data_IF_399416192728
#
_entry.id   IF_399416192728
#
_cell.length_a   1.000
_cell.length_b   1.000
_cell.length_c   1.000
_cell.angle_alpha   90.00
_cell.angle_beta   90.00
_cell.angle_gamma   90.00
#
_symmetry.space_group_name_H-M   'P 1'
#
loop_
_entity.id
_entity.type
_entity.pdbx_description
1 polymer ?
#
# COMPACT_ATOMS: atom_id res chain seq x y z
N UNK A 1 10.34 -38.02 -29.71
CA UNK A 1 10.71 -38.12 -27.79
C UNK A 1 11.43 -36.60 -27.73
N UNK A 2 11.28 -36.13 -26.92
CA UNK A 2 11.74 -34.90 -26.26
C UNK A 2 10.92 -33.45 -26.44
N UNK A 3 9.80 -33.43 -25.79
CA UNK A 3 9.51 -31.91 -25.90
C UNK A 3 8.85 -31.29 -24.29
N UNK A 4 9.26 -32.37 -23.39
CA UNK A 4 8.41 -32.01 -21.91
C UNK A 4 9.48 -30.92 -21.06
N UNK A 5 10.21 -30.04 -21.36
CA UNK A 5 11.16 -29.72 -21.00
C UNK A 5 11.18 -28.01 -20.94
N UNK A 6 10.68 -27.48 -22.17
CA UNK A 6 10.11 -26.16 -22.55
C UNK A 6 9.15 -25.46 -21.56
N UNK A 7 8.18 -25.97 -20.54
CA UNK A 7 7.11 -24.90 -20.21
C UNK A 7 7.68 -24.35 -18.84
N UNK A 8 8.47 -24.45 -18.23
CA UNK A 8 8.76 -24.20 -16.77
C UNK A 8 9.30 -22.64 -17.16
N UNK A 9 9.92 -22.17 -18.56
CA UNK A 9 10.46 -20.57 -18.40
C UNK A 9 9.46 -19.73 -18.73
N UNK A 10 8.15 -19.50 -17.99
CA UNK A 10 7.65 -18.34 -18.27
C UNK A 10 6.91 -17.89 -17.08
N UNK A 11 7.87 -17.79 -15.64
CA UNK A 11 6.83 -17.03 -14.68
C UNK A 11 8.06 -15.98 -14.56
N UNK A 12 7.61 -14.66 -15.29
CA UNK A 12 8.49 -13.42 -15.02
C UNK A 12 8.81 -13.53 -13.87
N UNK A 13 9.76 -14.51 -12.97
CA UNK A 13 10.06 -13.46 -11.66
C UNK A 13 10.40 -12.17 -11.44
N UNK A 14 9.58 -11.20 -10.34
CA UNK A 14 10.12 -10.32 -9.86
C UNK A 14 12.04 -10.57 -9.94
N UNK A 15 12.52 -9.60 -10.40
CA UNK A 15 13.85 -9.81 -10.73
C UNK A 15 14.54 -9.76 -9.09
N UNK A 16 15.37 -10.65 -8.59
CA UNK A 16 15.86 -10.27 -7.51
C UNK A 16 15.77 -9.45 -6.80
N UNK A 17 16.87 -8.42 -7.77
CA UNK A 17 17.21 -7.31 -7.81
C UNK A 17 16.65 -5.77 -7.45
N UNK A 18 15.12 -6.73 -7.95
CA UNK A 18 13.99 -5.48 -7.76
C UNK A 18 12.90 -5.78 -6.41
N UNK A 19 13.07 -7.20 -6.08
CA UNK A 19 12.63 -7.42 -4.99
C UNK A 19 13.60 -6.82 -4.06
N UNK A 20 14.74 -7.19 -4.09
CA UNK A 20 15.79 -6.17 -2.57
C UNK A 20 15.53 -4.99 -2.71
N UNK A 21 15.20 -4.05 -4.15
CA UNK A 21 15.27 -2.51 -4.12
C UNK A 21 13.94 -2.51 -3.21
N UNK A 22 12.96 -2.79 -3.58
CA UNK A 22 11.35 -2.63 -3.10
C UNK A 22 11.05 -3.12 -1.75
N UNK A 23 12.03 -3.69 -0.93
CA UNK A 23 12.50 -4.10 0.34
C UNK A 23 13.11 -3.03 0.76
N UNK A 24 13.85 -2.56 0.29
CA UNK A 24 15.22 -1.64 0.58
C UNK A 24 14.29 0.07 0.99
N UNK A 25 13.28 -0.05 -0.35
CA UNK A 25 12.28 1.11 -0.35
C UNK A 25 11.82 1.08 0.68
N UNK A 26 10.77 -0.42 1.49
CA UNK A 26 9.84 -0.38 2.29
C UNK A 26 10.20 -0.06 3.67
N UNK A 27 11.89 -0.50 3.79
CA UNK A 27 12.03 -0.40 5.35
C UNK A 27 12.86 1.26 5.23
N UNK A 28 13.46 2.19 4.21
CA UNK A 28 13.39 3.45 4.69
C UNK A 28 12.40 4.39 3.99
N UNK A 29 11.49 3.92 4.04
CA UNK A 29 10.10 4.80 4.25
C UNK A 29 9.46 4.52 5.57
N UNK A 30 9.81 3.49 5.81
CA UNK A 30 9.33 3.05 7.16
C UNK A 30 10.08 3.80 8.03
N UNK A 31 11.53 3.98 7.94
CA UNK A 31 12.51 4.85 8.78
C UNK A 31 12.17 5.89 9.05
N UNK A 32 11.84 6.45 7.65
CA UNK A 32 11.47 8.13 7.44
C UNK A 32 9.96 8.82 8.36
N UNK A 33 9.35 7.70 8.45
CA UNK A 33 7.66 7.80 8.44
C UNK A 33 8.37 7.92 10.25
N UNK A 34 8.86 6.86 11.16
CA UNK A 34 9.06 6.75 12.17
C UNK A 34 10.06 7.51 12.80
N UNK A 35 10.61 8.85 12.20
CA UNK A 35 12.15 9.10 12.51
C UNK A 35 11.15 9.78 14.09
N UNK A 36 10.08 10.43 14.15
CA UNK A 36 9.96 10.73 15.12
C UNK A 36 9.51 9.88 16.56
N UNK A 37 9.48 8.94 16.23
CA UNK A 37 8.98 8.22 17.31
C UNK A 37 10.59 7.60 17.51
N UNK A 38 11.77 7.06 17.10
CA UNK A 38 13.26 7.04 17.05
C UNK A 38 13.89 8.29 18.31
N UNK A 39 13.13 9.27 17.95
CA UNK A 39 13.54 10.44 18.90
C UNK A 39 13.11 10.67 20.44
N UNK A 40 11.76 10.53 19.97
CA UNK A 40 11.11 10.62 21.41
C UNK A 40 10.41 9.53 22.46
N UNK A 41 10.68 8.51 21.41
CA UNK A 41 10.22 7.16 21.89
C UNK A 41 9.04 6.53 22.00
N UNK A 42 9.01 5.08 22.00
CA UNK A 42 7.33 4.26 21.63
C UNK A 42 6.65 4.23 23.27
N UNK A 43 5.91 4.40 23.45
CA UNK A 43 4.84 4.03 24.77
C UNK A 43 3.76 2.85 24.17
N UNK A 44 3.25 3.05 23.21
CA UNK A 44 2.59 1.98 22.69
C UNK A 44 2.64 1.60 20.77
N UNK A 45 2.47 0.27 20.64
CA UNK A 45 2.21 -0.05 19.35
C UNK A 45 1.51 0.80 18.27
N UNK A 46 -0.15 1.17 18.94
CA UNK A 46 -0.45 2.82 18.37
C UNK A 46 0.56 3.77 18.12
N UNK A 47 1.49 4.16 18.63
CA UNK A 47 2.06 5.11 18.42
C UNK A 47 2.69 5.23 16.95
N UNK A 48 3.30 3.68 16.77
CA UNK A 48 4.21 3.46 15.16
C UNK A 48 3.05 3.42 14.33
N UNK A 49 1.47 2.70 14.28
CA UNK A 49 0.90 2.85 13.27
C UNK A 49 0.31 4.36 13.09
N UNK A 50 0.40 5.06 13.88
CA UNK A 50 -0.42 6.56 13.73
C UNK A 50 1.11 7.06 12.86
N UNK A 51 2.43 7.25 13.35
CA UNK A 51 3.00 7.85 12.47
C UNK A 51 3.66 6.96 11.26
N UNK A 52 3.14 6.07 10.82
CA UNK A 52 2.97 5.28 9.31
C UNK A 52 1.89 5.42 8.75
N UNK A 53 0.78 5.85 9.10
CA UNK A 53 -0.85 6.56 8.73
C UNK A 53 -0.18 8.20 8.56
N UNK A 54 0.58 8.51 9.25
CA UNK A 54 0.66 10.15 8.84
C UNK A 54 1.47 10.38 7.43
N UNK A 55 2.41 9.79 7.47
CA UNK A 55 3.43 9.65 6.04
C UNK A 55 2.22 8.99 5.01
N UNK A 56 1.70 8.78 5.07
CA UNK A 56 0.48 8.11 4.15
C UNK A 56 0.94 9.00 2.77
N UNK A 57 1.27 10.38 2.79
CA UNK A 57 1.00 10.75 1.45
C UNK A 57 2.73 10.28 0.50
N UNK A 58 3.84 9.67 1.10
CA UNK A 58 5.38 9.18 1.29
C UNK A 58 4.79 7.50 0.86
N UNK A 59 3.87 7.22 1.04
CA UNK A 59 3.61 5.21 0.59
C UNK A 59 2.73 5.99 -1.03
N UNK A 60 1.94 6.90 -1.04
CA UNK A 60 1.05 6.84 -2.38
C UNK A 60 2.54 7.41 -3.06
N UNK A 61 2.96 8.01 -3.11
CA UNK A 61 4.25 8.43 -4.13
C UNK A 61 4.83 7.23 -4.64
N UNK A 62 5.31 6.52 -3.52
CA UNK A 62 6.03 4.99 -3.31
C UNK A 62 5.09 4.19 -4.32
N UNK A 63 3.66 3.50 -4.09
CA UNK A 63 2.92 3.31 -4.68
C UNK A 63 2.64 3.53 -6.27
N UNK A 64 2.37 4.98 -6.45
CA UNK A 64 1.96 5.37 -7.82
C UNK A 64 3.91 4.68 -8.88
N UNK A 65 4.69 5.25 -7.97
CA UNK A 65 5.91 4.95 -8.72
C UNK A 65 6.44 3.31 -9.44
N UNK A 66 6.17 2.18 -8.49
CA UNK A 66 6.12 0.73 -8.10
C UNK A 66 4.88 0.75 -9.39
N UNK A 67 3.09 1.43 -9.64
CA UNK A 67 2.52 0.64 -10.54
C UNK A 67 3.12 1.24 -11.57
N UNK A 68 3.77 2.60 -11.76
CA UNK A 68 4.07 3.28 -13.40
C UNK A 68 5.38 2.23 -13.68
N UNK A 69 6.02 1.67 -12.68
CA UNK A 69 7.57 0.92 -13.24
C UNK A 69 6.93 -0.56 -13.60
N UNK A 70 5.85 -0.93 -12.90
CA UNK A 70 5.01 -2.15 -13.74
C UNK A 70 4.69 -2.22 -14.58
N UNK A 71 3.81 -1.36 -14.91
CA UNK A 71 3.14 -0.82 -16.20
C UNK A 71 4.21 -0.91 -17.22
N UNK A 72 5.48 -0.51 -17.11
CA UNK A 72 6.25 0.22 -18.19
C UNK A 72 7.15 -1.26 -18.65
N UNK A 73 7.05 -2.39 -17.86
CA UNK A 73 7.62 -3.73 -17.84
C UNK A 73 6.60 -4.55 -18.50
N UNK A 74 5.50 -4.16 -17.94
CA UNK A 74 5.00 -5.03 -18.31
C UNK A 74 4.13 -4.72 -20.28
N UNK A 75 5.14 -3.76 -20.60
CA UNK A 75 4.87 -3.32 -22.20
C UNK A 75 5.74 -3.91 -23.19
N UNK A 76 5.72 -5.10 -23.57
CA UNK A 76 6.08 -5.50 -24.09
C UNK A 76 5.62 -5.70 -25.61
N UNK A 77 6.49 -4.90 -26.50
CA UNK A 77 6.06 -4.32 -28.09
C UNK A 77 6.33 -5.31 -28.55
N UNK A 78 7.47 -6.47 -28.20
CA UNK A 78 7.48 -8.35 -28.95
C UNK A 78 6.60 -9.09 -28.13
N UNK A 79 6.43 -9.03 -27.55
CA UNK A 79 5.37 -10.86 -26.66
C UNK A 79 4.01 -10.91 -27.52
N UNK A 80 3.95 -10.28 -28.08
CA UNK A 80 2.03 -10.19 -29.28
C UNK A 80 2.79 -10.87 -30.11
N UNK A 81 3.84 -11.86 -30.79
CA UNK A 81 3.70 -12.14 -31.80
C UNK A 81 3.85 -13.60 -31.85
N UNK A 82 3.78 -14.27 -30.51
CA UNK A 82 4.46 -15.93 -30.80
C UNK A 82 3.05 -16.55 -29.77
N UNK A 83 1.68 -16.56 -30.45
CA UNK A 83 1.19 -17.77 -30.37
C UNK A 83 0.63 -18.46 -28.60
N UNK A 84 1.45 -17.97 -27.58
CA UNK A 84 1.01 -18.55 -26.62
C UNK A 84 -0.10 -18.49 -26.06
N UNK A 85 -0.99 -18.80 -25.64
CA UNK A 85 -2.18 -19.01 -24.97
C UNK A 85 -2.57 -18.19 -23.80
N UNK A 86 -2.77 -16.87 -23.92
CA UNK A 86 -2.25 -15.59 -23.44
C UNK A 86 -3.32 -16.12 -21.74
N UNK A 87 -2.27 -15.97 -20.89
CA UNK A 87 -2.75 -15.54 -19.68
C UNK A 87 -3.42 -14.39 -19.36
N UNK A 88 -4.27 -14.34 -18.89
CA UNK A 88 -5.36 -12.93 -19.18
C UNK A 88 -4.25 -11.54 -18.52
N UNK A 89 -4.50 -10.85 -19.05
CA UNK A 89 -3.09 -10.11 -18.44
C UNK A 89 -3.93 -9.51 -17.01
N UNK A 90 -5.18 -9.72 -16.53
CA UNK A 90 -4.72 -9.45 -15.15
C UNK A 90 -4.50 -10.31 -13.94
N UNK A 91 -4.36 -11.46 -14.29
CA UNK A 91 -3.45 -12.36 -13.79
C UNK A 91 -1.63 -12.42 -13.48
N UNK A 92 -1.24 -11.69 -14.78
CA UNK A 92 0.22 -11.65 -14.19
C UNK A 92 -0.40 -10.47 -13.53
N UNK A 93 -0.72 -9.15 -13.91
CA UNK A 93 -0.68 -7.96 -13.35
C UNK A 93 -1.06 -8.28 -11.85
N UNK A 94 -1.74 -8.69 -11.23
CA UNK A 94 -2.02 -9.96 -9.53
C UNK A 94 -1.30 -10.42 -9.21
N UNK A 95 -0.41 -10.66 -10.34
CA UNK A 95 0.56 -11.72 -9.50
C UNK A 95 1.89 -10.79 -8.79
N UNK A 96 2.08 -9.95 -9.46
CA UNK A 96 3.00 -8.67 -9.57
C UNK A 96 2.47 -7.66 -8.51
N UNK A 97 1.61 -7.32 -8.04
CA UNK A 97 0.83 -6.45 -7.14
C UNK A 97 1.05 -7.41 -5.85
N UNK A 98 1.09 -8.24 -5.62
CA UNK A 98 1.14 -8.72 -4.46
C UNK A 98 2.63 -9.50 -4.48
N UNK A 99 3.57 -9.20 -5.50
CA UNK A 99 5.37 -9.59 -4.63
C UNK A 99 5.62 -8.61 -4.41
N UNK A 100 4.89 -7.01 -4.98
CA UNK A 100 5.40 -5.80 -4.93
C UNK A 100 5.22 -5.54 -3.56
N UNK A 101 3.75 -5.69 -3.35
CA UNK A 101 3.42 -5.42 -1.78
C UNK A 101 4.09 -6.44 -0.92
N UNK A 102 4.34 -7.70 -0.81
CA UNK A 102 5.02 -8.66 0.38
C UNK A 102 6.34 -8.08 -0.16
N UNK A 103 7.23 -7.31 -0.85
CA UNK A 103 8.50 -6.69 -0.95
C UNK A 103 8.35 -5.32 0.19
N UNK A 104 7.19 -4.37 -0.23
CA UNK A 104 7.27 -3.16 0.44
C UNK A 104 6.85 -3.36 2.22
N UNK A 105 5.86 -4.49 2.17
CA UNK A 105 5.66 -4.81 3.54
C UNK A 105 6.74 -5.61 4.13
N UNK A 106 7.18 -6.54 3.59
CA UNK A 106 8.84 -6.98 4.30
C UNK A 106 9.56 -5.85 4.90
N UNK A 107 10.11 -4.91 3.96
CA UNK A 107 10.56 -3.69 3.89
C UNK A 107 9.65 -2.66 5.11
N UNK A 108 8.99 -2.71 5.14
CA UNK A 108 8.12 -1.96 6.32
C UNK A 108 8.23 -2.23 7.14
N UNK A 109 8.12 -3.47 7.56
CA UNK A 109 7.84 -4.42 8.88
C UNK A 109 9.38 -4.55 9.54
N UNK A 110 10.29 -4.78 8.95
CA UNK A 110 11.58 -4.61 9.27
C UNK A 110 11.93 -3.22 9.77
N UNK A 111 11.97 -1.91 8.37
CA UNK A 111 12.34 -1.00 9.22
C UNK A 111 11.21 -0.59 11.09
N UNK A 112 10.04 -1.04 10.81
CA UNK A 112 9.33 -0.88 11.88
C UNK A 112 9.33 -1.70 13.46
N UNK A 113 9.75 -3.02 13.01
CA UNK A 113 10.29 -4.16 13.83
C UNK A 113 10.74 -3.50 15.73
N UNK A 114 11.64 -2.90 15.51
CA UNK A 114 12.30 -2.53 16.64
C UNK A 114 11.63 -1.76 17.80
N UNK A 115 10.44 -0.69 16.67
CA UNK A 115 9.38 0.45 17.56
C UNK A 115 8.86 -0.39 18.43
N UNK A 116 7.99 -1.46 16.84
CA UNK A 116 6.41 -2.57 17.73
C UNK A 116 7.07 -2.99 18.80
N UNK A 117 8.58 -3.83 18.94
CA UNK A 117 8.57 -5.01 19.51
C UNK A 117 8.89 -3.85 21.34
N UNK A 118 9.46 -2.62 21.11
CA UNK A 118 9.60 -1.70 22.04
C UNK A 118 8.16 -1.24 22.99
N UNK A 119 7.05 -0.90 22.00
CA UNK A 119 5.80 -1.12 22.25
C UNK A 119 4.74 -2.06 22.52
N UNK A 120 5.16 -3.33 22.33
CA UNK A 120 4.98 -4.36 22.91
C UNK A 120 4.86 -4.47 24.17
N UNK A 121 6.34 -4.33 24.64
CA UNK A 121 6.92 -4.24 25.62
C UNK A 121 6.80 -3.60 26.85
N UNK A 122 6.69 -2.43 26.40
CA UNK A 122 5.70 -1.14 27.25
C UNK A 122 4.56 -1.68 27.95
N UNK A 123 3.48 -1.56 26.55
CA UNK A 123 2.54 -1.95 27.35
C UNK A 123 1.57 -2.93 26.13
N UNK A 124 0.56 -4.15 27.10
CA UNK A 124 -0.15 -4.86 26.07
C UNK A 124 -0.87 -4.43 25.15
N UNK A 125 -1.06 -4.31 24.20
CA UNK A 125 -1.67 -4.25 22.58
C UNK A 125 -3.13 -4.58 23.45
N UNK A 126 -3.54 -3.99 22.73
CA UNK A 126 -5.61 -4.76 22.22
C UNK A 126 -5.28 -5.56 21.22
N UNK A 127 -6.49 -5.72 21.21
CA UNK A 127 -6.93 -6.50 19.78
C UNK A 127 -6.86 -5.76 18.40
N UNK A 128 -7.79 -4.23 18.96
CA UNK A 128 -7.93 -3.31 18.11
C UNK A 128 -6.20 -2.56 17.83
N UNK A 129 -5.40 -2.82 18.26
CA UNK A 129 -4.16 -1.66 18.32
C UNK A 129 -2.97 -3.16 17.22
N UNK A 130 -3.64 -4.03 17.65
CA UNK A 130 -2.98 -5.03 16.41
C UNK A 130 -3.64 -5.61 15.35
N UNK A 131 -4.98 -4.87 15.24
CA UNK A 131 -5.56 -5.20 14.04
C UNK A 131 -5.06 -3.47 13.11
N UNK A 132 -4.88 -2.40 14.32
CA UNK A 132 -4.54 -1.59 13.33
C UNK A 132 -3.14 -1.40 12.28
N UNK A 133 -2.31 -2.19 13.10
CA UNK A 133 -1.35 -2.93 12.14
C UNK A 133 -1.69 -3.30 11.10
N UNK A 134 -2.50 -4.24 10.96
CA UNK A 134 -2.94 -4.74 9.61
C UNK A 134 -3.85 -3.79 8.52
N UNK A 135 -4.67 -2.87 8.97
CA UNK A 135 -4.77 -1.89 8.23
C UNK A 135 -3.92 -0.64 7.94
N UNK A 136 -2.52 -0.45 8.49
CA UNK A 136 -1.42 -0.13 7.35
C UNK A 136 -1.31 -0.98 6.60
N UNK A 137 -0.77 -2.06 6.62
CA UNK A 137 -0.24 -3.20 5.51
C UNK A 137 -1.28 -2.80 4.22
N UNK A 138 -2.75 -3.23 4.52
CA UNK A 138 -3.92 -3.07 3.70
C UNK A 138 -4.33 -2.04 3.04
N UNK A 139 -3.62 -0.61 3.59
CA UNK A 139 -3.60 0.64 3.00
C UNK A 139 -2.55 0.75 1.94
N UNK A 140 -1.36 0.40 2.16
CA UNK A 140 -0.29 0.23 1.10
C UNK A 140 -0.81 -1.27 0.07
N UNK A 141 -1.33 -2.06 0.33
CA UNK A 141 -1.74 -3.15 -0.76
C UNK A 141 -2.93 -2.05 -2.11
N UNK A 142 -3.54 -1.76 -1.06
CA UNK A 142 -5.02 -0.62 -2.02
C UNK A 142 -4.34 0.51 -2.73
N UNK A 143 -3.58 1.06 -2.00
CA UNK A 143 -2.78 2.18 -3.21
C UNK A 143 -1.54 1.29 -4.27
N UNK A 144 -1.31 0.42 -4.09
CA UNK A 144 -0.29 -0.42 -4.93
C UNK A 144 -1.98 -0.88 -6.08
N UNK A 145 -2.61 -1.46 -5.75
CA UNK A 145 -3.76 -1.38 -7.00
C UNK A 145 -4.17 -0.53 -7.40
N UNK A 146 -4.61 0.75 -6.77
CA UNK A 146 -4.98 1.85 -7.81
C UNK A 146 -4.06 2.10 -8.42
N UNK A 147 -2.38 2.25 -8.18
CA UNK A 147 -1.26 2.55 -9.02
C UNK A 147 -1.49 1.42 -10.45
N UNK A 148 -1.49 0.75 -10.22
CA UNK A 148 -1.60 -0.44 -11.01
C UNK A 148 -2.86 -1.02 -12.10
N UNK A 149 -3.70 -0.44 -11.14
CA UNK A 149 -5.06 -0.32 -12.11
C UNK A 149 -5.02 0.82 -13.05
N UNK A 150 -4.39 2.09 -13.10
CA UNK A 150 -4.27 3.41 -13.41
C UNK A 150 -2.97 3.29 -14.55
N UNK A 151 -2.02 2.30 -14.36
CA UNK A 151 -1.07 1.87 -15.00
C UNK A 151 -1.39 1.07 -16.07
N UNK A 152 -2.54 0.16 -15.78
CA UNK A 152 -3.29 -0.61 -16.70
C UNK A 152 -4.00 0.14 -17.97
N UNK A 153 -4.53 1.61 -17.24
CA UNK A 153 -5.54 2.30 -18.63
C UNK A 153 -4.69 3.09 -19.25
N UNK A 154 -3.88 3.45 -18.69
CA UNK A 154 -2.70 4.51 -19.54
C UNK A 154 -1.64 3.98 -20.03
N UNK A 155 -1.52 3.70 -21.52
CA UNK A 155 -0.55 3.14 -22.21
C UNK A 155 0.80 3.89 -22.21
N UNK A 156 0.53 5.30 -22.30
CA UNK A 156 1.72 6.51 -22.59
C UNK A 156 2.76 6.70 -21.34
N UNK A 157 3.82 6.89 -21.64
CA UNK A 157 4.84 7.24 -20.71
C UNK A 157 4.68 8.41 -19.60
N UNK A 158 3.51 9.50 -19.58
CA UNK A 158 2.62 9.90 -19.25
C UNK A 158 2.68 9.39 -17.46
N UNK A 159 1.98 7.67 -17.65
CA UNK A 159 2.16 6.90 -16.36
C UNK A 159 2.77 7.35 -15.42
N UNK A 160 4.25 7.74 -15.48
CA UNK A 160 5.14 8.33 -14.58
C UNK A 160 4.89 9.23 -13.55
N UNK A 161 3.86 10.11 -14.07
CA UNK A 161 3.19 11.35 -13.30
C UNK A 161 1.95 10.85 -13.08
N UNK A 162 1.15 10.23 -14.05
CA UNK A 162 -0.08 10.94 -13.62
C UNK A 162 -0.16 9.31 -12.16
N UNK A 163 0.07 8.09 -12.30
CA UNK A 163 0.10 7.10 -11.20
C UNK A 163 0.41 8.13 -9.94
N UNK A 164 1.65 8.42 -9.58
CA UNK A 164 1.69 8.70 -8.77
C UNK A 164 0.94 10.28 -7.94
N UNK A 165 0.78 10.97 -8.81
CA UNK A 165 -0.26 12.10 -8.71
C UNK A 165 -1.84 11.74 -8.29
N UNK A 166 -2.08 10.52 -9.11
CA UNK A 166 -3.91 9.84 -8.42
C UNK A 166 -3.45 9.40 -7.38
N UNK A 167 -2.66 8.49 -7.33
CA UNK A 167 -2.35 8.02 -5.85
C UNK A 167 -2.10 9.17 -4.42
N UNK A 168 -1.67 10.37 -5.10
CA UNK A 168 -1.34 11.31 -4.13
C UNK A 168 -2.71 12.05 -3.66
N UNK A 169 -3.51 12.39 -4.65
CA UNK A 169 -4.74 13.00 -4.83
C UNK A 169 -5.60 11.90 -3.94
N UNK A 170 -6.12 11.01 -4.38
CA UNK A 170 -6.88 9.72 -3.76
C UNK A 170 -6.57 9.74 -2.05
N UNK A 171 -5.24 9.66 -1.27
CA UNK A 171 -4.73 9.92 -0.03
C UNK A 171 -5.19 11.44 0.39
N UNK A 172 -4.71 12.70 -0.35
CA UNK A 172 -4.86 13.26 0.46
C UNK A 172 -6.19 14.69 0.02
N UNK A 173 -7.00 14.06 -1.07
CA UNK A 173 -8.37 14.74 -0.35
C UNK A 173 -9.61 14.54 0.49
N UNK A 174 -9.12 12.63 0.67
CA UNK A 174 -10.01 12.33 1.70
C UNK A 174 -9.90 13.05 3.31
N UNK A 175 -8.49 12.91 3.31
CA UNK A 175 -7.50 13.51 4.29
C UNK A 175 -8.27 15.39 5.00
N UNK A 176 -8.05 16.02 3.50
CA UNK A 176 -8.45 17.39 3.64
C UNK A 176 -9.74 17.75 4.22
N UNK A 177 -10.74 16.90 3.73
CA UNK A 177 -12.12 17.06 3.76
C UNK A 177 -12.76 16.08 4.93
N UNK A 178 -12.06 15.20 5.32
CA UNK A 178 -12.02 14.66 6.85
C UNK A 178 -11.82 16.06 8.31
N UNK A 179 -10.44 16.58 7.70
CA UNK A 179 -10.10 17.71 8.68
C UNK A 179 -11.04 19.03 8.49
N UNK A 180 -11.25 19.17 7.33
CA UNK A 180 -12.22 20.41 7.73
C UNK A 180 -13.87 20.16 7.85
N UNK A 181 -13.99 19.05 7.50
CA UNK A 181 -15.52 18.21 8.81
C UNK A 181 -15.29 18.72 9.93
N UNK A 182 -14.11 17.77 10.94
CA UNK A 182 -13.90 17.79 12.04
C UNK A 182 -13.76 19.15 12.41
N UNK A 183 -13.13 20.17 11.97
CA UNK A 183 -12.88 21.29 12.19
C UNK A 183 -14.21 22.56 12.20
N UNK A 184 -14.98 21.96 11.60
CA UNK A 184 -16.11 23.13 11.42
C UNK A 184 -17.34 22.40 12.12
N UNK A 185 -17.49 20.94 12.35
CA UNK A 185 -18.50 20.28 12.94
C UNK A 185 -18.18 19.32 14.12
N UNK A 186 -16.86 19.16 14.21
CA UNK A 186 -16.49 18.37 15.27
C UNK A 186 -16.59 16.93 14.91
N UNK A 187 -17.07 16.70 13.86
CA UNK A 187 -17.45 15.05 13.60
C UNK A 187 -16.56 14.87 12.77
N UNK A 188 -16.01 13.71 12.41
CA UNK A 188 -15.48 13.11 11.01
C UNK A 188 -16.36 12.90 10.26
N UNK A 189 -15.68 13.25 8.57
CA UNK A 189 -16.58 12.99 7.47
C UNK A 189 -16.96 11.51 7.64
N UNK A 190 -17.40 10.93 6.76
CA UNK A 190 -17.56 9.51 6.08
C UNK A 190 -16.57 9.42 5.05
N UNK A 191 -15.22 10.43 4.52
CA UNK A 191 -14.23 10.18 4.48
C UNK A 191 -13.35 9.79 5.13
N UNK A 192 -13.16 9.49 6.35
CA UNK A 192 -12.34 9.06 7.17
C UNK A 192 -12.03 7.75 7.23
N UNK A 193 -12.66 6.71 7.16
CA UNK A 193 -12.09 5.20 6.47
C UNK A 193 -10.97 5.46 5.30
N UNK A 194 -10.92 6.20 4.36
CA UNK A 194 -9.79 6.63 3.48
C UNK A 194 -8.94 7.08 4.19
N UNK A 195 -9.36 8.33 5.13
CA UNK A 195 -7.73 8.99 5.94
C UNK A 195 -7.40 8.57 6.48
N UNK A 196 -5.95 8.34 6.64
CA UNK A 196 -4.81 7.31 6.76
C UNK A 196 -4.29 8.17 8.13
N UNK A 197 -4.31 9.46 7.99
CA UNK A 197 -3.61 10.29 8.96
C UNK A 197 -4.72 10.41 10.11
N UNK A 198 -5.42 10.62 10.06
CA UNK A 198 -6.63 11.11 10.75
C UNK A 198 -6.62 10.79 12.40
N UNK A 199 -6.10 11.31 13.30
CA UNK A 199 -6.49 10.74 15.02
C UNK A 199 -8.00 11.03 14.78
N UNK A 200 -8.76 10.63 15.76
CA UNK A 200 -9.75 10.40 15.98
C UNK A 200 -10.19 12.04 16.61
N UNK A 201 -11.38 12.57 16.83
CA UNK A 201 -11.65 13.24 17.95
C UNK A 201 -11.59 13.25 19.01
N UNK A 202 -11.64 11.87 19.54
CA UNK A 202 -11.19 11.80 21.02
C UNK A 202 -10.69 12.33 22.32
N UNK A 203 -9.22 12.73 20.97
CA UNK A 203 -8.43 13.63 22.18
C UNK A 203 -7.55 12.44 22.69
N UNK A 204 -7.76 11.42 22.89
CA UNK A 204 -6.32 10.32 23.59
C UNK A 204 -5.90 9.74 22.60
N UNK A 205 -5.66 9.49 21.22
CA UNK A 205 -5.22 8.94 20.08
C UNK A 205 -5.79 7.23 20.18
N UNK A 206 -6.66 7.04 21.18
CA UNK A 206 -7.45 5.95 21.15
C UNK A 206 -8.30 5.76 19.44
N UNK A 207 -7.51 4.95 19.07
CA UNK A 207 -8.17 3.99 17.83
C UNK A 207 -9.63 3.23 18.21
N UNK A 208 -10.90 3.56 17.67
CA UNK A 208 -11.63 2.51 18.15
C UNK A 208 -11.95 1.84 17.34
N UNK A 209 -12.67 0.19 17.66
CA UNK A 209 -12.33 -0.29 16.88
C UNK A 209 -13.22 -0.90 15.90
N UNK A 210 -14.41 0.23 15.91
CA UNK A 210 -15.35 0.28 14.95
C UNK A 210 -14.40 0.95 13.29
N UNK A 211 -13.58 1.90 13.96
CA UNK A 211 -13.09 2.48 12.92
C UNK A 211 -12.16 1.52 12.12
N UNK A 212 -11.39 0.73 13.29
CA UNK A 212 -10.08 -0.10 12.57
C UNK A 212 -10.99 -1.19 11.67
N UNK A 213 -12.24 -1.55 12.17
CA UNK A 213 -13.24 -2.56 11.29
C UNK A 213 -13.63 -2.03 10.10
N UNK A 214 -14.02 -0.92 9.87
CA UNK A 214 -14.38 0.14 8.96
C UNK A 214 -13.23 0.47 7.83
N UNK A 215 -12.10 1.06 8.04
CA UNK A 215 -11.21 1.28 7.39
C UNK A 215 -10.36 -0.53 6.96
N UNK A 216 -10.66 -1.48 7.68
CA UNK A 216 -10.19 -2.54 7.22
C UNK A 216 -11.04 -3.12 5.76
N UNK A 217 -12.03 -2.96 6.41
CA UNK A 217 -13.27 -3.66 4.86
C UNK A 217 -13.21 -2.64 4.16
N UNK A 218 -12.93 -1.56 4.10
CA UNK A 218 -12.58 -0.66 2.93
C UNK A 218 -11.78 -1.08 2.05
N UNK A 219 -10.66 -0.97 2.68
CA UNK A 219 -9.59 -1.24 1.69
C UNK A 219 -9.28 -2.50 1.04
N UNK A 220 -10.24 -3.50 2.14
CA UNK A 220 -10.51 -4.90 0.88
C UNK A 220 -11.30 -4.73 0.19
N UNK A 221 -12.67 -3.65 0.32
CA UNK A 221 -13.19 -3.63 -1.00
C UNK A 221 -12.51 -2.61 -2.30
N UNK A 222 -11.95 -1.49 -2.12
CA UNK A 222 -11.09 -1.33 -2.92
C UNK A 222 -9.89 -1.74 -3.77
N UNK A 223 -9.41 -2.66 -3.04
CA UNK A 223 -8.29 -3.66 -3.34
C UNK A 223 -9.46 -4.56 -4.65
N UNK A 224 -9.82 -4.93 -3.89
CA UNK A 224 -11.06 -6.11 -4.41
C UNK A 224 -11.38 -5.58 -6.01
N UNK A 225 -11.98 -4.03 -6.19
CA UNK A 225 -12.80 -3.66 -6.95
C UNK A 225 -11.75 -3.18 -8.06
N UNK A 226 -10.39 -2.71 -7.48
CA UNK A 226 -9.27 -2.46 -8.75
C UNK A 226 -9.07 -3.82 -9.22
N UNK A 227 -9.24 -4.70 -8.79
CA UNK A 227 -9.02 -6.20 -9.10
C UNK A 227 -10.08 -6.58 -10.42
N UNK A 228 -11.01 -6.35 -10.05
CA UNK A 228 -12.39 -6.41 -10.82
C UNK A 228 -12.40 -5.73 -12.38
N UNK A 229 -11.70 -4.24 -11.58
CA UNK A 229 -11.92 -3.91 -13.19
C UNK A 229 -10.78 -3.82 -13.68
N UNK A 230 -9.67 -4.09 -13.33
CA UNK A 230 -8.56 -5.04 -14.14
C UNK A 230 -8.53 -6.22 -15.03
N UNK A 231 -9.94 -6.76 -14.86
CA UNK A 231 -9.63 -8.23 -15.23
C UNK A 231 -10.97 -8.34 -16.54
N UNK A 232 -11.59 -6.87 -16.20
CA UNK A 232 -12.55 -6.64 -17.21
C UNK A 232 -11.85 -6.40 -18.35
#
# INVERSE_FOLDING_TARGET
MSSASTRRGMAFPLQRRTFVSLVIVGALCSIVALRSQWSWGVWRVQDVTVSLRETSMLWALVAGLVGAASAARLRPTDMIVGGCPARPLSAIQWQWLWREAAAILIGTCAGALPLLIKGWRTTTPTLFEALDVFVVALSVVALLAIAHLVAAMISHPVVWIVAPLVCLLVTTIPMTVNENALANTGRSSVTFAWSLGMIEPTGDHVVTGEAVVCRALFFLVVTASCIAVAAL
#
